data_IF_917197451623
#
_entry.id   IF_917197451623
#
_cell.length_a   1.000
_cell.length_b   1.000
_cell.length_c   1.000
_cell.angle_alpha   90.00
_cell.angle_beta   90.00
_cell.angle_gamma   90.00
#
_symmetry.space_group_name_H-M   'P 1'
#
loop_
_entity.id
_entity.type
_entity.pdbx_description
1 polymer ?
#
# COMPACT_ATOMS: atom_id res chain seq x y z
N UNK A 1 3.09 25.29 -12.33
CA UNK A 1 2.08 24.59 -11.69
C UNK A 1 2.62 23.79 -10.78
N UNK A 2 1.98 23.49 -9.33
CA UNK A 2 2.66 22.46 -8.70
C UNK A 2 2.03 21.19 -9.03
N UNK A 3 3.08 20.20 -9.32
CA UNK A 3 2.45 18.40 -9.48
C UNK A 3 1.91 18.30 -8.61
N UNK A 4 0.54 17.38 -8.85
CA UNK A 4 -0.56 16.84 -8.40
C UNK A 4 -0.05 15.45 -7.72
N UNK A 5 -0.04 15.30 -6.07
CA UNK A 5 -0.35 13.79 -5.45
C UNK A 5 -1.52 13.28 -5.27
N UNK A 6 -1.79 12.19 -6.04
CA UNK A 6 -2.69 11.19 -5.15
C UNK A 6 -1.84 10.63 -4.16
N UNK A 7 -2.27 10.65 -3.07
CA UNK A 7 -2.42 9.44 -2.10
C UNK A 7 -3.18 8.77 -1.44
N UNK A 8 -2.49 7.24 -1.82
CA UNK A 8 -3.66 5.97 -1.20
C UNK A 8 -3.08 5.35 -0.61
N UNK A 9 -3.64 5.61 0.83
CA UNK A 9 -3.64 4.50 2.09
C UNK A 9 -3.71 2.90 1.97
N UNK A 10 -3.29 2.52 2.16
CA UNK A 10 -3.64 0.83 2.12
C UNK A 10 -3.10 0.08 3.75
N UNK A 11 -4.27 -0.14 4.16
CA UNK A 11 -3.96 -0.95 5.68
C UNK A 11 -4.01 -2.78 5.24
N UNK A 12 -3.02 -3.60 5.92
CA UNK A 12 -2.91 -5.27 5.72
C UNK A 12 -3.10 -5.41 7.14
N UNK A 13 -3.48 -6.41 7.04
CA UNK A 13 -3.72 -7.83 8.04
C UNK A 13 -2.88 -9.02 7.97
N UNK A 14 -3.11 -9.87 9.14
CA UNK A 14 -3.12 -11.46 9.29
C UNK A 14 -3.82 -11.95 7.78
N UNK A 15 -3.22 -12.55 7.01
CA UNK A 15 -3.22 -14.05 6.14
C UNK A 15 -4.88 -14.36 6.81
N UNK A 16 -6.17 -14.45 5.94
CA UNK A 16 -7.38 -14.89 6.23
C UNK A 16 -7.34 -16.58 6.79
N UNK A 17 -6.79 -17.08 6.58
CA UNK A 17 -6.46 -18.52 7.32
C UNK A 17 -5.92 -18.58 8.32
N UNK A 18 -5.05 -16.99 9.02
CA UNK A 18 -4.26 -17.45 10.08
C UNK A 18 -5.82 -16.64 11.60
N UNK A 19 -6.36 -17.72 12.22
CA UNK A 19 -6.81 -17.49 13.63
C UNK A 19 -6.18 -17.09 14.68
N UNK A 20 -6.84 -16.24 15.61
CA UNK A 20 -6.14 -15.61 16.80
C UNK A 20 -5.38 -15.35 17.02
N UNK A 21 -4.59 -14.39 15.89
CA UNK A 21 -3.79 -13.44 16.20
C UNK A 21 -4.35 -11.96 16.36
N UNK A 22 -3.43 -11.30 17.25
CA UNK A 22 -3.67 -9.81 17.54
C UNK A 22 -3.65 -8.51 16.47
N UNK A 23 -4.15 -8.10 16.60
CA UNK A 23 -4.09 -6.69 15.46
C UNK A 23 -4.05 -5.74 16.59
N UNK A 24 -2.61 -5.34 16.97
CA UNK A 24 -2.45 -3.70 17.65
C UNK A 24 -2.80 -2.61 17.21
N UNK A 25 -3.17 -2.25 15.92
CA UNK A 25 -3.65 -0.97 15.14
C UNK A 25 -5.04 -1.58 14.86
N UNK A 26 -6.33 -0.64 14.58
CA UNK A 26 -7.36 -1.26 14.56
C UNK A 26 -7.80 -0.34 13.11
N UNK A 27 -7.70 -0.42 11.81
CA UNK A 27 -8.47 0.05 10.82
C UNK A 27 -9.75 -0.45 10.31
N UNK A 28 -10.27 0.42 9.57
CA UNK A 28 -11.68 -0.34 8.68
C UNK A 28 -11.49 -1.01 7.96
N UNK A 29 -11.60 -2.40 7.64
CA UNK A 29 -11.58 -3.08 6.65
C UNK A 29 -9.98 -3.34 5.95
N UNK A 30 -8.93 -3.60 6.92
CA UNK A 30 -7.85 -4.01 6.61
C UNK A 30 -7.39 -5.55 5.68
N UNK A 31 -6.73 -5.15 4.69
CA UNK A 31 -6.81 -6.36 3.30
C UNK A 31 -5.86 -6.93 4.11
N UNK A 32 -6.52 -8.48 4.29
CA UNK A 32 -5.80 -9.96 4.78
C UNK A 32 -4.26 -10.07 3.60
N UNK A 33 -3.16 -10.40 4.09
CA UNK A 33 -1.86 -10.52 3.05
C UNK A 33 -2.18 -11.68 2.17
N UNK A 34 -2.71 -12.70 1.97
CA UNK A 34 -3.05 -13.27 1.44
C UNK A 34 -3.75 -13.24 0.24
N UNK A 35 -4.58 -11.78 0.10
CA UNK A 35 -5.67 -11.55 -0.46
C UNK A 35 -5.00 -10.34 -1.64
N UNK A 36 -5.42 -10.19 -2.72
CA UNK A 36 -5.15 -8.82 -3.67
C UNK A 36 -5.43 -7.70 -3.21
N UNK A 37 -6.94 -7.49 -2.26
CA UNK A 37 -7.17 -6.37 -2.17
C UNK A 37 -7.52 -5.34 -3.46
N UNK A 38 -7.52 -3.88 -3.17
CA UNK A 38 -7.94 -3.23 -4.32
C UNK A 38 -6.77 -2.37 -5.10
N UNK A 39 -5.58 -2.23 -4.77
CA UNK A 39 -4.47 -1.25 -4.74
C UNK A 39 -4.32 -1.62 -6.06
N UNK A 40 -4.21 -3.04 -6.75
CA UNK A 40 -3.90 -3.44 -8.10
C UNK A 40 -5.10 -2.86 -8.96
N UNK A 41 -6.64 -3.05 -8.78
CA UNK A 41 -7.55 -2.48 -9.27
C UNK A 41 -7.37 -1.15 -9.51
N UNK A 42 -7.03 -0.59 -8.17
CA UNK A 42 -6.67 0.87 -8.67
C UNK A 42 -6.04 1.47 -9.67
N UNK A 43 -4.71 1.15 -8.90
CA UNK A 43 -3.50 1.32 -10.21
C UNK A 43 -3.73 1.38 -12.08
N UNK A 44 -4.47 -0.11 -12.11
CA UNK A 44 -5.15 -0.27 -13.02
C UNK A 44 -6.03 1.00 -13.89
N UNK A 45 -7.36 1.07 -12.60
CA UNK A 45 -8.08 2.14 -13.26
C UNK A 45 -7.03 3.89 -13.91
N UNK A 46 -6.22 3.72 -12.79
CA UNK A 46 -5.43 5.05 -12.92
C UNK A 46 -5.06 5.23 -14.52
N UNK A 47 -4.71 4.42 -15.25
CA UNK A 47 -4.42 4.24 -16.49
C UNK A 47 -5.10 4.91 -17.54
N UNK A 48 -6.64 5.33 -17.09
CA UNK A 48 -7.66 5.55 -18.08
C UNK A 48 -7.79 7.08 -17.79
N UNK A 49 -6.96 8.09 -16.58
CA UNK A 49 -6.91 9.57 -16.43
C UNK A 49 -6.27 9.75 -17.11
N UNK A 50 -7.08 10.56 -17.66
CA UNK A 50 -6.47 11.63 -18.79
C UNK A 50 -6.51 13.13 -18.03
N UNK A 51 -5.02 13.19 -17.59
CA UNK A 51 -4.29 14.66 -16.70
C UNK A 51 -2.83 14.19 -17.09
N UNK A 52 -2.56 15.64 -16.94
CA UNK A 52 -1.05 16.09 -17.90
C UNK A 52 0.11 15.34 -17.08
N UNK A 53 -0.06 15.25 -16.13
CA UNK A 53 0.72 14.70 -15.11
C UNK A 53 0.56 14.80 -13.62
N UNK A 54 0.95 13.69 -12.84
CA UNK A 54 0.44 13.54 -11.21
C UNK A 54 1.52 12.46 -10.72
N UNK A 55 1.77 12.59 -9.17
CA UNK A 55 2.96 11.41 -8.46
C UNK A 55 1.57 10.66 -8.10
N UNK A 56 2.26 9.41 -7.40
CA UNK A 56 1.22 8.75 -6.33
C UNK A 56 2.35 8.13 -5.44
N UNK A 57 1.62 8.76 -4.19
CA UNK A 57 2.18 8.32 -2.64
C UNK A 57 1.54 6.90 -2.22
N UNK A 58 1.62 5.83 -2.10
CA UNK A 58 1.53 4.77 -1.39
C UNK A 58 1.69 4.64 0.30
N UNK A 59 0.77 4.96 1.18
CA UNK A 59 1.29 4.49 2.25
C UNK A 59 0.70 3.31 2.91
N UNK A 60 2.12 2.49 2.87
CA UNK A 60 1.09 0.78 3.38
C UNK A 60 1.65 0.37 5.05
N UNK A 61 0.42 0.29 5.71
CA UNK A 61 0.59 0.15 6.74
C UNK A 61 -0.22 -1.08 7.57
N UNK A 62 0.73 -1.92 8.36
CA UNK A 62 0.29 -2.98 9.20
C UNK A 62 -0.55 -2.93 10.23
N UNK A 63 -1.92 -3.54 10.83
CA UNK A 63 -2.19 -3.66 11.94
C UNK A 63 -1.27 -4.57 12.47
N UNK A 64 0.12 -4.94 12.29
CA UNK A 64 0.56 -5.26 13.61
C UNK A 64 2.37 -5.24 13.07
N UNK A 65 3.19 -4.91 14.22
CA UNK A 65 4.78 -4.70 13.52
C UNK A 65 5.20 -6.45 13.34
N UNK A 66 4.29 -7.64 13.66
CA UNK A 66 4.75 -8.67 13.22
C UNK A 66 4.63 -9.08 11.82
N UNK A 67 3.73 -8.33 11.21
CA UNK A 67 3.58 -8.72 9.84
C UNK A 67 4.15 -7.45 8.70
N UNK A 68 5.06 -6.20 9.24
CA UNK A 68 5.01 -5.15 8.85
C UNK A 68 6.29 -5.18 7.38
N UNK A 69 6.98 -5.62 7.54
CA UNK A 69 7.79 -6.45 6.48
C UNK A 69 7.47 -7.23 5.36
N UNK A 70 6.55 -7.84 5.83
CA UNK A 70 5.86 -8.67 4.79
C UNK A 70 4.78 -7.85 3.84
N UNK A 71 4.11 -7.19 4.73
CA UNK A 71 3.14 -5.97 4.01
C UNK A 71 3.90 -4.76 2.96
N UNK A 72 4.98 -4.35 3.57
CA UNK A 72 5.81 -3.82 3.10
C UNK A 72 6.60 -4.80 1.74
N UNK A 73 6.38 -5.57 1.87
CA UNK A 73 6.86 -6.17 0.37
C UNK A 73 6.44 -6.54 0.02
N UNK A 74 4.80 -7.09 -0.13
CA UNK A 74 3.90 -7.21 -0.69
C UNK A 74 3.33 -5.85 -1.78
N UNK A 75 2.89 -4.90 -0.67
CA UNK A 75 2.85 -3.96 -1.54
C UNK A 75 3.71 -3.02 -2.32
N UNK A 76 5.17 -3.35 -2.14
CA UNK A 76 6.44 -3.07 -3.24
C UNK A 76 6.36 -3.82 -4.42
N UNK A 77 5.56 -5.30 -4.10
CA UNK A 77 5.76 -5.98 -5.80
C UNK A 77 4.32 -5.76 -6.18
N UNK A 78 3.51 -5.25 -5.88
CA UNK A 78 2.28 -4.45 -6.96
C UNK A 78 3.01 -3.64 -7.29
N UNK A 79 3.44 -2.58 -6.28
CA UNK A 79 4.08 -0.89 -7.14
C UNK A 79 4.77 -1.73 -8.34
N UNK A 80 5.72 -2.67 -8.23
CA UNK A 80 6.70 -2.68 -9.08
C UNK A 80 6.10 -3.22 -10.52
N UNK A 81 4.85 -4.08 -10.60
CA UNK A 81 4.22 -3.49 -12.09
C UNK A 81 3.89 -2.65 -12.53
N UNK A 82 3.72 -1.38 -11.64
CA UNK A 82 3.39 -0.28 -12.42
C UNK A 82 4.59 0.83 -12.44
N UNK A 83 5.66 0.71 -12.48
CA UNK A 83 6.85 1.75 -12.04
C UNK A 83 6.90 2.09 -13.58
N UNK A 84 6.53 1.52 -14.71
CA UNK A 84 6.32 2.15 -16.14
C UNK A 84 5.88 2.54 -16.43
N UNK A 85 4.33 2.94 -15.87
CA UNK A 85 3.23 3.81 -16.18
C UNK A 85 3.49 5.14 -15.28
N UNK A 86 3.64 4.64 -14.03
CA UNK A 86 3.57 5.92 -12.84
C UNK A 86 4.84 6.40 -12.21
N UNK A 87 5.21 7.56 -11.53
CA UNK A 87 6.11 7.84 -10.63
C UNK A 87 5.49 7.39 -9.24
N UNK A 88 5.58 6.60 -8.76
CA UNK A 88 5.33 5.55 -7.27
C UNK A 88 6.23 5.91 -6.05
N UNK A 89 5.99 6.69 -5.45
CA UNK A 89 6.32 6.92 -4.17
C UNK A 89 6.21 5.61 -3.26
N UNK A 90 6.98 4.83 -2.18
CA UNK A 90 6.34 4.30 -1.43
C UNK A 90 6.52 4.59 0.20
N UNK A 91 5.92 4.41 1.19
CA UNK A 91 5.96 4.87 2.16
C UNK A 91 5.83 3.61 2.89
N UNK A 92 6.32 2.91 4.00
CA UNK A 92 5.74 2.02 4.84
C UNK A 92 7.03 1.69 5.79
N UNK A 93 6.90 0.42 6.56
CA UNK A 93 7.45 0.22 8.16
C UNK A 93 8.91 0.48 7.83
N UNK A 94 10.10 0.38 6.87
CA UNK A 94 11.27 0.95 6.96
C UNK A 94 11.50 1.88 7.45
N UNK A 95 10.66 3.15 6.46
CA UNK A 95 11.16 4.30 6.36
C UNK A 95 10.36 4.97 7.54
N UNK A 96 9.25 4.31 8.34
CA UNK A 96 8.62 5.16 9.79
C UNK A 96 10.11 4.62 10.42
N UNK A 97 10.59 3.55 10.79
CA UNK A 97 11.64 3.13 11.55
C UNK A 97 12.42 4.43 11.57
N UNK A 98 12.95 5.16 10.50
CA UNK A 98 13.91 6.11 10.49
C UNK A 98 13.48 7.39 10.92
N UNK A 99 12.03 7.66 10.97
CA UNK A 99 11.77 8.90 11.67
C UNK A 99 11.32 8.86 13.33
N UNK A 100 11.62 7.57 13.70
CA UNK A 100 11.31 7.35 15.24
C UNK A 100 12.70 6.95 15.69
#
# INVERSE_FOLDING_TARGET
MQKVTVVIPTYWTWPKDIKDKEEKSIFDHPTPLNLDGTLTRTLESFKKIDYPDFDILVIAASTNVGIAEKVEKRVQGIIDKFKDKFEIKHFSYSKLKILR
#
